data_IF_548017629823
#
_entry.id   IF_548017629823
#
_cell.length_a   1.000
_cell.length_b   1.000
_cell.length_c   1.000
_cell.angle_alpha   90.00
_cell.angle_beta   90.00
_cell.angle_gamma   90.00
#
_symmetry.space_group_name_H-M   'P 1'
#
loop_
_entity.id
_entity.type
_entity.pdbx_description
1 polymer ?
#
# COMPACT_ATOMS: atom_id res chain seq x y z
N UNK A 1 49.31 31.94 -11.53
CA UNK A 1 48.91 33.59 -11.44
C UNK A 1 46.99 33.57 -11.02
N UNK A 2 46.15 33.20 -10.02
CA UNK A 2 44.61 33.42 -10.21
C UNK A 2 44.13 34.26 -10.33
N UNK A 3 43.14 35.02 -10.96
CA UNK A 3 42.79 36.40 -10.85
C UNK A 3 41.52 36.41 -9.98
N UNK A 4 41.64 36.71 -8.44
CA UNK A 4 40.15 36.71 -7.40
C UNK A 4 39.43 37.86 -8.23
N UNK A 5 38.13 37.37 -8.87
CA UNK A 5 36.64 38.24 -9.12
C UNK A 5 36.30 38.79 -7.93
N UNK A 6 36.17 40.28 -8.32
CA UNK A 6 35.61 41.01 -6.87
C UNK A 6 34.09 41.00 -6.75
N UNK A 7 33.70 40.94 -5.80
CA UNK A 7 32.05 40.86 -5.48
C UNK A 7 31.59 41.56 -6.43
N UNK A 8 31.58 43.05 -6.78
CA UNK A 8 30.92 44.27 -7.18
C UNK A 8 30.98 44.21 -9.14
N UNK A 9 31.81 42.93 -9.38
CA UNK A 9 31.82 42.23 -10.52
C UNK A 9 30.69 41.28 -11.25
N UNK A 10 30.49 40.51 -9.87
CA UNK A 10 29.40 39.53 -9.54
C UNK A 10 28.22 40.22 -9.77
N UNK A 11 27.94 41.23 -9.01
CA UNK A 11 26.61 42.03 -8.86
C UNK A 11 25.87 42.55 -10.35
N UNK A 12 27.01 43.56 -11.39
CA UNK A 12 27.08 43.84 -12.64
C UNK A 12 26.40 43.02 -13.83
N UNK A 13 26.78 41.80 -13.56
CA UNK A 13 26.57 40.76 -14.41
C UNK A 13 25.16 40.32 -14.38
N UNK A 14 24.92 39.48 -13.39
CA UNK A 14 23.02 39.39 -12.67
C UNK A 14 21.74 40.52 -12.94
N UNK A 15 22.18 41.72 -13.46
CA UNK A 15 21.87 42.95 -13.76
C UNK A 15 20.76 43.19 -14.99
N UNK A 16 21.97 42.60 -15.70
CA UNK A 16 21.37 42.95 -17.42
C UNK A 16 20.73 41.71 -17.93
N UNK A 17 20.67 40.36 -16.94
CA UNK A 17 19.60 39.28 -17.38
C UNK A 17 18.19 39.17 -17.48
N UNK A 18 18.19 40.37 -16.15
CA UNK A 18 16.73 40.46 -15.42
C UNK A 18 15.82 41.13 -16.46
N UNK A 19 15.95 41.56 -17.89
CA UNK A 19 14.59 42.70 -18.44
C UNK A 19 14.90 42.26 -19.59
N UNK A 20 15.23 41.57 -19.99
CA UNK A 20 14.63 40.16 -21.28
C UNK A 20 13.77 39.30 -20.90
N UNK A 21 13.34 39.12 -20.07
CA UNK A 21 12.37 37.77 -19.58
C UNK A 21 10.63 38.30 -19.34
N UNK A 22 10.44 39.73 -19.70
CA UNK A 22 8.97 40.39 -19.63
C UNK A 22 8.02 40.62 -21.08
N UNK A 23 8.46 39.12 -21.50
CA UNK A 23 7.86 39.26 -23.20
C UNK A 23 7.54 38.12 -23.61
N UNK A 24 7.81 36.94 -23.07
CA UNK A 24 7.50 35.59 -23.28
C UNK A 24 6.60 34.94 -22.43
N UNK A 25 4.61 34.77 -22.49
CA UNK A 25 4.35 34.43 -21.91
C UNK A 25 4.38 33.07 -21.31
N UNK A 26 4.22 33.01 -19.87
CA UNK A 26 4.08 31.75 -18.99
C UNK A 26 3.06 30.86 -19.54
N UNK A 27 3.59 29.69 -20.57
CA UNK A 27 2.92 28.86 -21.31
C UNK A 27 3.45 27.50 -20.32
N UNK A 28 2.56 27.57 -19.28
CA UNK A 28 2.19 25.91 -18.48
C UNK A 28 2.62 25.52 -19.98
N UNK A 29 3.14 24.14 -19.58
CA UNK A 29 3.07 22.58 -19.99
C UNK A 29 2.14 22.12 -19.90
N UNK A 30 1.08 22.59 -20.18
CA UNK A 30 -0.22 21.29 -19.67
C UNK A 30 -0.04 20.34 -21.35
N UNK A 31 0.53 19.08 -21.19
CA UNK A 31 0.33 18.14 -21.92
C UNK A 31 -1.80 18.34 -22.60
N UNK A 32 -1.76 18.74 -24.11
CA UNK A 32 -3.19 19.20 -24.89
C UNK A 32 -3.58 17.92 -25.34
N UNK A 33 -4.17 17.24 -24.91
CA UNK A 33 -5.53 16.21 -25.56
C UNK A 33 -5.62 16.34 -27.09
N UNK A 34 -6.02 15.34 -27.70
CA UNK A 34 -6.34 15.30 -29.25
C UNK A 34 -7.34 16.38 -29.43
N UNK A 35 -8.19 17.46 -28.79
CA UNK A 35 -9.01 17.91 -28.92
C UNK A 35 -8.92 19.61 -28.34
N UNK A 36 -7.46 20.10 -28.03
CA UNK A 36 -6.62 20.93 -27.65
C UNK A 36 -7.14 21.62 -26.50
N UNK A 37 -7.85 21.10 -25.21
CA UNK A 37 -7.94 21.29 -24.20
C UNK A 37 -7.19 20.40 -23.08
N UNK A 38 -6.89 21.40 -22.25
CA UNK A 38 -5.78 20.93 -21.08
C UNK A 38 -6.26 19.88 -19.83
N UNK A 39 -5.23 18.85 -20.45
CA UNK A 39 -5.76 17.36 -19.79
C UNK A 39 -5.49 17.36 -18.29
N UNK A 40 -6.37 16.83 -17.34
CA UNK A 40 -6.57 16.77 -15.84
C UNK A 40 -5.54 16.09 -15.48
N UNK A 41 -4.08 16.41 -14.51
CA UNK A 41 -3.33 15.20 -13.98
C UNK A 41 -3.73 14.76 -13.03
N UNK A 42 -4.19 13.09 -12.74
CA UNK A 42 -4.15 12.11 -11.47
C UNK A 42 -2.88 12.09 -11.36
N UNK A 43 -2.61 13.00 -10.49
CA UNK A 43 -1.69 12.08 -9.34
C UNK A 43 -1.39 10.88 -8.09
N UNK A 44 -1.22 9.98 -8.29
CA UNK A 44 -1.22 8.94 -7.57
C UNK A 44 0.18 8.65 -7.24
N UNK A 45 0.25 8.42 -5.72
CA UNK A 45 1.00 8.57 -4.37
C UNK A 45 1.25 6.61 -4.36
N UNK A 46 2.44 6.09 -4.43
CA UNK A 46 2.48 4.55 -4.81
C UNK A 46 4.06 4.63 -3.33
N UNK A 47 3.86 3.89 -2.91
CA UNK A 47 5.51 3.28 -1.65
C UNK A 47 6.59 2.56 -2.14
N UNK A 48 6.24 1.77 -3.45
CA UNK A 48 6.77 0.78 -3.84
C UNK A 48 7.14 0.94 -5.27
N UNK A 49 8.23 0.30 -5.93
CA UNK A 49 8.92 0.21 -7.18
C UNK A 49 8.19 0.37 -8.40
N UNK A 50 8.57 0.40 -9.35
CA UNK A 50 7.84 0.24 -10.87
C UNK A 50 7.18 -1.12 -10.96
N UNK A 51 8.31 -2.08 -10.14
CA UNK A 51 8.00 -3.74 -10.47
C UNK A 51 6.56 -3.99 -9.73
N UNK A 52 6.33 -3.39 -9.51
CA UNK A 52 5.29 -3.98 -7.88
C UNK A 52 3.91 -4.54 -9.01
N UNK A 53 3.54 -5.21 -8.54
CA UNK A 53 1.94 -5.90 -9.19
C UNK A 53 0.97 -4.66 -9.37
N UNK A 54 0.66 -3.72 -8.59
CA UNK A 54 0.00 -2.39 -8.02
C UNK A 54 0.44 -1.79 -8.92
N UNK A 55 1.36 -1.20 -9.09
CA UNK A 55 1.80 -0.19 -9.81
C UNK A 55 1.46 -0.27 -11.67
N UNK A 56 1.54 -1.98 -11.96
CA UNK A 56 1.43 -2.62 -13.02
C UNK A 56 0.12 -2.33 -13.46
N UNK A 57 -1.07 -2.80 -12.19
CA UNK A 57 -2.68 -2.36 -12.40
C UNK A 57 -2.70 -0.96 -12.58
N UNK A 58 -1.93 0.19 -11.92
CA UNK A 58 -2.06 1.47 -12.13
C UNK A 58 -1.86 2.20 -13.39
N UNK A 59 -0.44 1.40 -13.84
CA UNK A 59 -0.62 1.79 -15.26
C UNK A 59 -1.33 1.73 -16.27
N UNK A 60 -1.66 0.22 -15.94
CA UNK A 60 -3.00 -0.55 -17.38
C UNK A 60 -4.39 0.15 -16.68
N UNK A 61 -4.10 0.53 -15.81
CA UNK A 61 -5.60 1.86 -15.59
C UNK A 61 -5.75 3.22 -16.08
N UNK A 62 -4.23 3.76 -15.96
CA UNK A 62 -4.16 4.91 -16.59
C UNK A 62 -4.18 5.01 -17.81
N UNK A 63 -3.68 4.08 -18.64
CA UNK A 63 -3.97 3.90 -20.33
C UNK A 63 -4.96 3.66 -20.86
N UNK A 64 -5.79 2.73 -20.08
CA UNK A 64 -7.21 2.37 -20.16
C UNK A 64 -8.08 4.07 -19.71
N UNK A 65 -8.33 4.98 -18.77
CA UNK A 65 -8.89 5.57 -18.71
C UNK A 65 -8.70 7.06 -19.47
N UNK A 66 -6.90 7.11 -19.47
CA UNK A 66 -6.56 8.01 -20.53
C UNK A 66 -7.46 8.32 -21.82
N UNK A 67 -7.16 6.62 -22.53
CA UNK A 67 -8.36 6.11 -23.71
C UNK A 67 -9.54 6.27 -23.61
N UNK A 68 -10.44 5.84 -22.39
CA UNK A 68 -11.48 6.06 -22.55
C UNK A 68 -12.64 7.49 -22.52
N UNK A 69 -11.64 8.49 -21.81
CA UNK A 69 -12.11 9.28 -21.86
C UNK A 69 -11.14 10.99 -22.73
N UNK A 70 -10.47 10.32 -23.76
CA UNK A 70 -9.98 10.98 -25.25
C UNK A 70 -9.09 11.64 -24.94
N UNK A 71 -8.42 11.39 -23.78
CA UNK A 71 -7.00 12.05 -23.07
C UNK A 71 -7.22 13.26 -21.81
N UNK A 72 -8.64 13.40 -21.83
CA UNK A 72 -8.90 14.06 -20.70
C UNK A 72 -8.44 14.25 -19.31
N UNK A 73 -8.04 12.70 -19.19
CA UNK A 73 -7.56 12.97 -17.81
C UNK A 73 -6.40 11.40 -17.96
N UNK A 74 -4.92 12.16 -17.10
CA UNK A 74 -4.30 11.39 -17.41
C UNK A 74 -3.95 11.03 -16.39
N UNK A 75 -3.02 10.06 -16.03
CA UNK A 75 -2.22 9.57 -14.73
C UNK A 75 -1.12 9.45 -14.44
N UNK A 76 -0.54 10.26 -13.53
CA UNK A 76 0.99 10.22 -13.12
C UNK A 76 1.32 9.31 -11.50
N UNK A 77 2.30 8.10 -11.88
CA UNK A 77 2.38 7.74 -10.56
C UNK A 77 3.64 8.12 -10.33
N UNK A 78 3.70 7.91 -8.90
CA UNK A 78 4.95 8.55 -8.13
C UNK A 78 5.47 7.68 -7.20
N UNK A 79 6.33 6.60 -7.86
CA UNK A 79 6.50 5.38 -7.03
C UNK A 79 7.56 5.68 -5.77
N UNK A 80 8.09 4.41 -5.47
CA UNK A 80 9.32 4.90 -3.98
C UNK A 80 9.12 5.93 -2.97
N UNK A 81 7.86 6.04 -2.66
CA UNK A 81 7.54 6.65 -1.62
C UNK A 81 7.46 8.46 -1.84
N UNK A 82 7.90 8.80 -3.08
CA UNK A 82 8.64 10.02 -3.44
C UNK A 82 7.42 11.43 -2.62
N UNK A 83 6.48 11.10 -2.61
CA UNK A 83 5.47 12.16 -1.89
C UNK A 83 5.28 11.95 -0.32
N UNK A 84 6.33 10.79 0.23
CA UNK A 84 5.99 10.78 1.65
C UNK A 84 5.38 9.40 1.88
N UNK A 85 5.14 8.95 3.25
CA UNK A 85 5.03 7.82 3.78
C UNK A 85 3.02 8.24 4.00
N UNK A 86 2.47 6.50 4.57
CA UNK A 86 1.28 6.45 4.15
C UNK A 86 0.48 7.47 4.83
N UNK A 87 0.89 8.02 5.92
CA UNK A 87 0.23 9.27 7.00
C UNK A 87 0.11 10.36 6.30
N UNK A 88 1.29 10.99 6.25
CA UNK A 88 1.16 12.38 5.15
C UNK A 88 0.58 12.25 3.87
N UNK A 89 0.37 11.38 3.29
CA UNK A 89 -0.32 10.91 1.61
C UNK A 89 -1.77 10.55 1.81
N UNK A 90 -2.32 10.49 2.98
CA UNK A 90 -3.01 10.23 2.94
C UNK A 90 -4.12 11.44 3.30
N UNK A 91 -3.45 12.32 4.06
CA UNK A 91 -3.70 13.91 4.40
C UNK A 91 -4.15 14.94 3.06
N UNK A 92 -2.98 14.12 2.22
CA UNK A 92 -3.23 15.31 0.99
C UNK A 92 -4.05 14.39 0.43
N UNK A 93 -4.11 13.38 0.47
CA UNK A 93 -5.83 12.98 -0.33
C UNK A 93 -6.81 13.61 0.69
N UNK A 94 -6.46 13.50 1.45
CA UNK A 94 -8.70 14.57 2.10
C UNK A 94 -8.27 15.93 1.89
N UNK A 95 -7.22 16.44 1.53
CA UNK A 95 -7.19 18.07 1.44
C UNK A 95 -7.20 18.21 0.03
N UNK A 96 -7.51 17.33 -0.80
CA UNK A 96 -7.42 17.57 -1.90
C UNK A 96 -6.05 17.87 -2.90
N UNK A 97 -4.85 17.46 -2.66
CA UNK A 97 -3.76 17.96 -2.90
C UNK A 97 -3.46 16.96 -3.94
N UNK A 98 -3.78 15.78 -3.68
CA UNK A 98 -3.45 14.69 -4.35
C UNK A 98 -4.64 14.08 -4.81
N UNK A 99 -4.71 13.12 -5.91
CA UNK A 99 -5.83 12.26 -6.35
C UNK A 99 -6.33 11.35 -5.73
N UNK A 100 -5.75 10.35 -5.87
CA UNK A 100 -5.14 9.13 -5.80
C UNK A 100 -3.57 8.72 -5.17
N UNK A 101 -4.47 7.34 -4.17
CA UNK A 101 -3.03 6.97 -3.26
C UNK A 101 -3.29 5.34 -3.37
N UNK A 102 -2.38 4.86 -3.35
CA UNK A 102 -1.93 3.09 -2.50
C UNK A 102 -1.76 3.37 -1.49
N UNK A 103 -2.48 2.93 -0.82
CA UNK A 103 -2.33 2.70 0.94
C UNK A 103 -2.62 1.36 1.86
N UNK A 104 -2.05 0.95 2.75
CA UNK A 104 -2.36 -0.21 4.02
C UNK A 104 -3.66 -0.09 4.13
N UNK A 105 -4.57 -1.08 4.21
CA UNK A 105 -5.96 -1.40 5.19
C UNK A 105 -5.68 -1.15 7.00
N UNK A 106 -4.48 -0.49 7.31
CA UNK A 106 -4.54 0.01 8.66
C UNK A 106 -4.54 1.42 8.28
N UNK A 107 -4.92 1.97 7.15
CA UNK A 107 -4.91 3.58 7.22
C UNK A 107 -6.65 3.47 7.37
N UNK A 108 -7.28 3.13 6.22
CA UNK A 108 -8.72 3.32 6.43
C UNK A 108 -9.46 2.68 7.59
N UNK A 109 -8.68 1.53 8.21
CA UNK A 109 -8.44 1.20 9.91
C UNK A 109 -8.64 2.46 10.85
N UNK A 110 -7.96 3.26 10.63
CA UNK A 110 -7.59 4.62 11.43
C UNK A 110 -8.53 5.34 11.48
N UNK A 111 -9.86 5.42 10.66
CA UNK A 111 -10.84 6.21 10.06
C UNK A 111 -12.19 5.48 11.08
N UNK A 112 -11.63 4.20 10.48
CA UNK A 112 -13.39 3.23 11.07
C UNK A 112 -13.06 2.26 11.00
N UNK A 113 -12.76 1.86 12.43
CA UNK A 113 -12.57 -0.02 13.52
C UNK A 113 -13.05 -1.22 12.61
N UNK A 114 -13.75 -0.98 11.69
CA UNK A 114 -14.45 -1.91 11.20
C UNK A 114 -13.51 -2.69 10.06
N UNK A 115 -12.49 -1.76 9.59
CA UNK A 115 -11.79 -2.23 8.32
C UNK A 115 -10.68 -3.02 8.88
N UNK A 116 -10.79 -3.51 9.96
CA UNK A 116 -9.86 -4.37 10.54
C UNK A 116 -10.28 -5.70 10.29
N UNK A 117 -11.48 -6.19 9.88
CA UNK A 117 -11.76 -6.96 9.58
C UNK A 117 -11.52 -7.82 8.54
N UNK A 118 -11.31 -6.78 7.28
CA UNK A 118 -10.30 -7.30 6.04
C UNK A 118 -9.00 -7.56 6.06
N UNK A 119 -8.27 -7.33 6.64
CA UNK A 119 -7.10 -7.89 7.11
C UNK A 119 -6.74 -8.65 8.70
N UNK A 120 -7.86 -8.91 8.82
CA UNK A 120 -8.18 -9.65 10.39
C UNK A 120 -6.99 -11.11 10.51
N UNK A 121 -6.32 -11.18 11.43
CA UNK A 121 -5.34 -12.23 11.73
C UNK A 121 -5.86 -13.38 11.42
N UNK A 122 -5.46 -14.79 10.50
CA UNK A 122 -6.03 -15.92 9.90
C UNK A 122 -7.22 -15.88 9.78
N UNK A 123 -7.91 -14.80 9.10
CA UNK A 123 -9.03 -14.74 8.40
C UNK A 123 -9.41 -15.41 7.53
N UNK A 124 -8.54 -16.06 6.69
CA UNK A 124 -8.04 -16.10 5.51
C UNK A 124 -7.11 -17.30 5.56
N UNK A 125 -6.99 -18.43 4.88
CA UNK A 125 -6.42 -20.06 5.01
C UNK A 125 -5.05 -19.49 3.31
N UNK A 126 -5.10 -18.91 2.92
CA UNK A 126 -4.95 -18.53 1.91
C UNK A 126 -5.32 -16.98 0.83
N UNK A 127 -4.53 -16.63 -0.36
CA UNK A 127 -4.39 -15.93 -0.79
C UNK A 127 -5.83 -15.43 -1.36
N UNK A 128 -6.12 -17.14 -2.07
CA UNK A 128 -7.20 -17.03 -3.46
C UNK A 128 -8.71 -16.64 -2.74
N UNK A 129 -8.96 -17.03 -1.50
CA UNK A 129 -10.19 -16.65 -0.48
C UNK A 129 -10.49 -15.25 -0.08
N UNK A 130 -9.12 -14.21 -0.05
CA UNK A 130 -9.35 -12.93 0.40
C UNK A 130 -10.02 -12.61 -1.62
N UNK A 131 -9.06 -13.13 -2.60
CA UNK A 131 -9.58 -12.19 -3.74
C UNK A 131 -11.12 -13.31 -4.31
N UNK A 132 -11.26 -13.87 -3.58
CA UNK A 132 -13.32 -14.34 -3.94
C UNK A 132 -13.61 -13.38 -3.57
N UNK A 133 -13.20 -13.28 -1.91
CA UNK A 133 -14.46 -12.30 -1.65
C UNK A 133 -14.00 -11.18 -1.80
N UNK A 134 -13.40 -10.23 -2.41
CA UNK A 134 -13.11 -9.03 -3.10
C UNK A 134 -13.96 -8.87 -4.15
N UNK A 135 -13.82 -10.34 -5.08
CA UNK A 135 -14.29 -10.64 -6.44
C UNK A 135 -16.08 -10.13 -6.31
N UNK A 136 -16.86 -11.23 -4.98
CA UNK A 136 -17.89 -11.16 -4.28
C UNK A 136 -17.94 -9.54 -4.08
N UNK A 137 -17.47 -8.30 -4.02
CA UNK A 137 -17.98 -7.32 -3.34
C UNK A 137 -18.22 -7.31 -2.02
N UNK A 138 -17.24 -8.33 -1.26
CA UNK A 138 -17.84 -8.62 0.55
C UNK A 138 -17.93 -7.12 1.00
N UNK A 139 -16.54 -6.73 0.79
CA UNK A 139 -16.12 -5.29 1.39
C UNK A 139 -17.00 -3.83 0.67
N UNK A 140 -17.42 -4.16 -0.51
CA UNK A 140 -18.01 -3.15 -0.82
C UNK A 140 -19.05 -2.03 0.40
N UNK A 141 -19.57 -2.90 1.23
CA UNK A 141 -20.35 -1.98 2.46
C UNK A 141 -19.17 -1.52 3.07
N UNK A 142 -18.36 -1.75 3.89
CA UNK A 142 -17.11 -1.06 4.13
C UNK A 142 -16.80 -0.30 3.70
N UNK A 143 -16.37 0.05 2.08
CA UNK A 143 -15.91 1.16 1.26
C UNK A 143 -16.71 1.89 1.76
N UNK A 144 -18.13 2.12 1.36
CA UNK A 144 -18.84 3.11 1.18
C UNK A 144 -18.93 3.46 2.49
N UNK A 145 -18.51 3.46 3.60
CA UNK A 145 -18.26 4.39 4.57
C UNK A 145 -17.37 5.43 4.77
N UNK A 146 -16.07 5.29 3.68
CA UNK A 146 -15.58 6.29 3.85
C UNK A 146 -15.24 7.87 3.25
N UNK A 147 -16.54 8.05 2.58
CA UNK A 147 -16.89 9.31 1.84
C UNK A 147 -16.88 10.35 3.13
N UNK A 148 -17.61 10.00 4.39
CA UNK A 148 -17.58 10.99 5.14
C UNK A 148 -16.20 11.63 5.96
N UNK A 149 -15.28 11.15 5.26
CA UNK A 149 -13.86 10.93 5.34
C UNK A 149 -12.59 12.38 4.84
N UNK A 150 -13.84 12.58 3.38
CA UNK A 150 -13.32 13.49 2.63
C UNK A 150 -11.86 12.31 1.72
N UNK A 151 -12.15 11.46 1.53
CA UNK A 151 -12.09 10.19 0.69
C UNK A 151 -12.72 9.04 0.27
N UNK A 152 -13.02 8.27 -1.15
CA UNK A 152 -13.26 6.99 -1.19
C UNK A 152 -12.46 5.77 -1.20
N UNK A 153 -12.38 4.58 -0.39
CA UNK A 153 -11.66 3.08 -1.34
C UNK A 153 -12.52 2.84 -2.81
N UNK A 154 -11.88 2.79 -3.84
CA UNK A 154 -12.28 2.76 -5.12
C UNK A 154 -11.58 1.44 -5.50
N UNK A 155 -11.07 0.40 -5.29
CA UNK A 155 -10.56 -0.63 -5.17
C UNK A 155 -9.60 -1.21 -4.24
N UNK A 156 -9.31 -2.55 -4.09
CA UNK A 156 -8.56 -3.05 -3.10
C UNK A 156 -7.17 -3.57 -4.61
N UNK A 157 -5.96 -3.92 -3.58
CA UNK A 157 -5.44 -5.08 -3.98
C UNK A 157 -4.73 -5.60 -3.25
N UNK A 158 -3.93 -7.23 -3.94
CA UNK A 158 -3.31 -7.84 -2.55
C UNK A 158 -1.96 -7.17 -2.23
N UNK A 159 -1.25 -7.38 -1.13
CA UNK A 159 -0.24 -7.36 -0.06
C UNK A 159 0.32 -9.09 0.18
N UNK A 160 0.02 -9.58 -0.21
CA UNK A 160 -0.12 -10.99 0.02
C UNK A 160 -0.03 -11.67 1.35
N UNK A 161 0.33 -13.18 1.48
CA UNK A 161 0.43 -13.09 2.41
C UNK A 161 1.69 -12.89 3.77
N UNK A 162 1.59 -12.37 4.84
CA UNK A 162 2.41 -11.64 5.50
C UNK A 162 3.25 -13.12 6.62
N UNK A 163 4.96 -12.59 6.82
CA UNK A 163 5.43 -13.75 7.43
C UNK A 163 6.12 -13.02 8.30
N UNK A 164 7.10 -13.15 9.25
CA UNK A 164 7.63 -13.03 10.48
C UNK A 164 9.21 -12.71 9.62
N UNK A 165 10.31 -11.83 9.54
CA UNK A 165 11.59 -11.58 9.31
C UNK A 165 12.19 -11.17 10.19
N UNK A 166 13.44 -11.70 10.60
CA UNK A 166 14.11 -11.71 12.20
C UNK A 166 15.33 -12.12 11.35
N UNK A 167 16.46 -11.64 12.90
CA UNK A 167 17.65 -12.38 13.31
C UNK A 167 18.22 -14.05 13.19
N UNK A 168 16.78 -14.30 13.73
CA UNK A 168 16.78 -15.37 14.09
C UNK A 168 15.51 -16.76 13.64
N UNK A 169 15.32 -17.79 13.45
CA UNK A 169 14.70 -18.75 12.95
C UNK A 169 13.26 -18.36 14.13
N UNK A 170 12.48 -18.11 13.15
CA UNK A 170 10.98 -18.34 14.25
C UNK A 170 9.98 -19.29 14.10
N UNK A 171 9.66 -20.60 14.65
CA UNK A 171 9.22 -21.63 14.74
C UNK A 171 7.70 -21.86 15.41
N UNK A 172 8.03 -20.95 16.46
CA UNK A 172 6.81 -21.47 17.26
C UNK A 172 6.80 -19.99 18.31
N UNK A 173 5.58 -19.64 18.63
CA UNK A 173 5.08 -18.61 19.40
C UNK A 173 5.88 -18.18 20.42
N UNK A 174 7.14 -19.16 21.44
CA UNK A 174 7.90 -18.77 22.32
C UNK A 174 9.13 -18.27 21.88
N UNK A 175 9.40 -18.63 20.68
CA UNK A 175 10.84 -17.92 20.04
C UNK A 175 11.04 -16.31 19.81
N UNK A 176 9.37 -15.95 19.86
CA UNK A 176 9.54 -14.46 19.82
C UNK A 176 9.26 -13.38 21.14
N UNK A 177 9.61 -14.42 22.18
CA UNK A 177 9.63 -13.70 23.30
C UNK A 177 10.76 -12.03 23.66
N UNK A 178 10.39 -11.72 23.99
CA UNK A 178 11.33 -10.24 23.74
C UNK A 178 11.52 -9.65 22.72
N UNK A 179 11.04 -10.58 21.02
CA UNK A 179 11.21 -9.43 19.95
C UNK A 179 10.28 -8.65 19.88
N UNK A 180 10.91 -7.31 19.64
CA UNK A 180 10.44 -6.30 18.73
C UNK A 180 9.92 -6.41 17.77
N UNK A 181 8.92 -6.65 17.07
CA UNK A 181 8.31 -6.92 15.49
C UNK A 181 7.82 -5.33 15.38
N UNK A 182 8.16 -4.85 13.94
CA UNK A 182 7.94 -3.75 13.30
C UNK A 182 6.33 -4.23 12.71
N UNK A 183 5.39 -3.01 13.11
CA UNK A 183 4.04 -3.47 12.58
C UNK A 183 3.85 -2.09 11.70
N UNK A 184 3.03 -2.47 11.04
CA UNK A 184 1.79 -0.93 10.49
C UNK A 184 1.24 -0.28 11.57
N UNK A 185 0.83 0.67 11.67
CA UNK A 185 0.22 1.81 12.49
C UNK A 185 -1.14 1.18 12.57
N UNK A 186 -1.59 0.30 13.28
CA UNK A 186 -2.53 -0.30 13.69
C UNK A 186 -2.54 -1.02 15.01
N UNK A 187 -3.78 -1.00 16.06
CA UNK A 187 -3.84 -1.43 17.02
C UNK A 187 -4.16 -2.92 16.80
N UNK A 188 -5.05 -3.27 16.14
CA UNK A 188 -4.92 -4.34 15.80
C UNK A 188 -3.59 -5.15 15.81
N UNK A 189 -2.79 -4.92 14.29
CA UNK A 189 -1.36 -5.32 14.65
C UNK A 189 -0.42 -5.40 15.55
N UNK A 190 -0.10 -4.22 16.38
CA UNK A 190 0.42 -4.59 17.80
C UNK A 190 -0.18 -5.48 18.51
N UNK A 191 -1.55 -5.58 18.40
CA UNK A 191 -2.31 -6.88 19.31
C UNK A 191 -1.94 -8.39 19.06
N UNK A 192 -2.21 -8.36 17.55
CA UNK A 192 -1.90 -9.72 16.98
C UNK A 192 0.10 -9.55 17.13
N UNK A 193 0.67 -8.97 17.21
CA UNK A 193 2.40 -9.90 17.57
C UNK A 193 2.40 -10.00 18.95
N UNK A 194 1.61 -9.13 19.56
CA UNK A 194 1.98 -9.55 21.46
C UNK A 194 1.20 -10.69 21.95
N UNK A 195 0.19 -11.10 20.98
CA UNK A 195 -0.71 -12.35 21.60
C UNK A 195 -0.03 -13.58 20.30
N UNK A 196 0.94 -13.30 19.86
CA UNK A 196 1.79 -13.94 18.91
C UNK A 196 3.13 -14.36 20.28
N UNK A 197 3.40 -13.72 20.82
CA UNK A 197 4.39 -13.83 21.89
C UNK A 197 5.88 -12.47 21.85
N UNK A 198 5.44 -11.53 20.70
CA UNK A 198 6.07 -10.90 20.71
C UNK A 198 5.87 -9.51 21.28
N UNK A 199 6.86 -8.46 20.92
CA UNK A 199 6.34 -6.85 21.20
C UNK A 199 5.91 -6.30 19.85
N UNK A 200 4.64 -5.84 19.47
CA UNK A 200 4.42 -5.28 17.83
C UNK A 200 4.92 -3.73 18.40
N UNK A 201 5.32 -2.99 17.45
CA UNK A 201 6.34 -1.72 17.62
C UNK A 201 5.49 -0.79 16.44
N UNK A 202 4.63 -0.22 16.42
CA UNK A 202 4.12 0.48 15.38
C UNK A 202 5.15 1.57 14.45
N UNK A 203 5.90 1.64 13.06
CA UNK A 203 6.43 2.05 13.01
C UNK A 203 6.31 2.38 10.88
N UNK A 204 6.67 3.58 10.52
CA UNK A 204 6.62 3.80 9.27
C UNK A 204 7.36 3.04 8.47
N UNK A 205 7.28 2.79 7.12
CA UNK A 205 8.04 1.72 6.51
C UNK A 205 9.29 2.23 6.15
N UNK A 206 9.52 3.57 5.85
CA UNK A 206 10.84 4.00 5.34
C UNK A 206 11.69 3.60 6.70
N UNK A 207 11.22 4.21 7.87
CA UNK A 207 12.10 3.62 8.90
C UNK A 207 12.79 1.92 9.51
N UNK A 208 12.29 0.99 8.55
CA UNK A 208 11.90 0.08 9.48
C UNK A 208 13.83 -0.78 9.27
N UNK A 209 14.15 -0.33 7.54
CA UNK A 209 15.50 -0.99 7.94
C UNK A 209 16.89 -0.57 8.74
N UNK A 210 16.67 1.02 9.02
CA UNK A 210 17.90 1.55 9.71
C UNK A 210 17.40 0.93 11.29
N UNK A 211 16.01 1.32 11.74
CA UNK A 211 15.99 0.28 13.61
C UNK A 211 16.12 -0.97 13.28
N UNK A 212 15.73 -1.82 12.51
CA UNK A 212 16.55 -3.26 12.50
C UNK A 212 18.17 -3.35 12.74
N UNK A 213 18.90 -2.30 11.70
CA UNK A 213 20.51 -2.24 11.57
C UNK A 213 20.74 -1.77 12.59
N UNK A 214 20.24 -0.94 12.98
CA UNK A 214 20.42 0.04 14.51
C UNK A 214 20.33 -1.00 16.17
N UNK A 215 19.58 -1.93 15.92
CA UNK A 215 18.91 -3.21 16.85
C UNK A 215 18.12 -2.76 17.83
N UNK A 216 16.89 -1.62 17.20
CA UNK A 216 16.22 -0.91 17.99
C UNK A 216 14.97 -1.85 18.04
N UNK A 217 14.40 -2.41 17.29
CA UNK A 217 13.63 -3.45 17.13
C UNK A 217 14.99 -5.21 16.20
N UNK A 218 13.77 -6.09 16.25
CA UNK A 218 14.54 -7.04 16.13
C UNK A 218 14.24 -7.92 14.59
N UNK A 219 13.23 -7.21 13.75
CA UNK A 219 12.51 -7.60 12.90
C UNK A 219 11.37 -6.86 12.53
N UNK A 220 10.66 -7.52 11.52
CA UNK A 220 9.20 -6.61 10.86
C UNK A 220 8.39 -8.06 10.67
N UNK A 221 7.44 -7.71 9.67
CA UNK A 221 6.43 -8.70 9.23
C UNK A 221 6.31 -7.72 7.91
N UNK A 222 5.55 -9.05 6.71
CA UNK A 222 5.62 -8.63 5.24
C UNK A 222 5.62 -9.83 4.91
N UNK A 223 4.96 -9.80 3.49
CA UNK A 223 4.96 -10.20 2.12
C UNK A 223 6.50 -10.33 2.03
N UNK A 224 7.36 -11.37 1.04
CA UNK A 224 8.46 -12.06 0.27
C UNK A 224 8.66 -10.46 -1.04
N UNK A 225 7.69 -9.99 -1.96
CA UNK A 225 7.65 -9.32 -2.42
C UNK A 225 8.25 -7.50 -1.82
N UNK A 226 7.39 -7.59 -0.91
CA UNK A 226 8.20 -6.32 0.11
C UNK A 226 9.50 -6.47 1.08
N UNK A 227 9.28 -7.86 1.83
CA UNK A 227 10.72 -7.73 2.05
C UNK A 227 12.04 -7.87 1.11
N UNK A 228 12.07 -8.60 0.18
CA UNK A 228 12.76 -8.33 -0.87
C UNK A 228 12.93 -7.01 -1.73
N UNK A 229 11.33 -5.84 -1.84
CA UNK A 229 11.81 -4.57 -2.71
C UNK A 229 12.62 -3.33 -1.46
N UNK A 230 12.52 -3.62 0.28
CA UNK A 230 13.33 -2.91 0.80
C UNK A 230 14.59 -4.04 1.49
N UNK A 231 14.65 -4.56 0.74
CA UNK A 231 15.90 -5.12 0.94
C UNK A 231 16.54 -5.34 2.22
N UNK A 232 15.06 -5.78 2.91
CA UNK A 232 15.15 -6.60 4.64
C UNK A 232 16.32 -7.45 4.92
N UNK A 233 15.94 -8.76 3.52
CA UNK A 233 17.27 -9.87 3.92
C UNK A 233 18.52 -9.36 4.09
N UNK A 234 19.03 -8.36 3.86
CA UNK A 234 20.32 -8.11 4.33
C UNK A 234 20.29 -7.72 5.92
N UNK A 235 19.65 -7.71 6.74
CA UNK A 235 19.39 -6.83 8.34
C UNK A 235 18.98 -8.53 9.21
N UNK A 236 17.86 -8.85 8.36
CA UNK A 236 16.93 -10.06 8.90
C UNK A 236 16.92 -11.33 8.49
N UNK A 237 17.96 -12.18 7.77
CA UNK A 237 18.18 -13.32 7.28
C UNK A 237 17.51 -14.33 7.24
N UNK A 238 16.46 -14.43 8.19
CA UNK A 238 15.37 -15.56 8.94
C UNK A 238 14.26 -15.22 8.09
N UNK A 239 13.22 -15.61 7.69
CA UNK A 239 12.00 -15.66 6.84
C UNK A 239 11.35 -16.79 7.15
N UNK A 240 10.36 -16.82 8.29
CA UNK A 240 9.70 -17.38 8.95
C UNK A 240 8.07 -17.26 8.29
N UNK A 241 7.84 -18.71 8.01
CA UNK A 241 6.43 -18.31 7.29
C UNK A 241 5.36 -18.91 8.12
N UNK A 242 4.83 -17.81 9.23
CA UNK A 242 3.85 -17.39 10.24
C UNK A 242 2.39 -17.28 9.36
N UNK A 243 2.37 -17.39 8.33
CA UNK A 243 1.05 -17.18 7.25
C UNK A 243 -0.14 -16.24 7.98
N UNK A 244 0.46 -15.25 9.25
CA UNK A 244 -0.35 -14.81 10.15
C UNK A 244 -1.72 -13.39 9.46
N UNK A 245 -1.44 -13.54 8.56
CA UNK A 245 -2.31 -12.07 7.93
C UNK A 245 -1.68 -12.54 5.89
N UNK A 246 -3.58 -12.63 6.13
CA UNK A 246 -3.19 -11.94 4.14
C UNK A 246 -3.59 -10.19 4.01
N UNK A 247 -2.35 -9.55 3.69
CA UNK A 247 -2.82 -8.22 3.43
C UNK A 247 -3.70 -7.52 2.43
N UNK A 248 -4.29 -6.84 2.38
CA UNK A 248 -4.69 -6.11 1.25
C UNK A 248 -4.18 -4.51 1.50
N UNK A 249 -3.89 -3.84 0.46
CA UNK A 249 -4.00 -2.35 0.23
C UNK A 249 -4.95 -1.97 -1.07
N UNK A 250 -4.99 -1.02 -0.41
CA UNK A 250 -6.44 -0.21 -1.11
C UNK A 250 -6.24 0.88 -1.62
N UNK A 251 -6.53 1.19 -3.11
CA UNK A 251 -6.88 2.76 -4.05
C UNK A 251 -7.83 3.52 -3.29
N UNK A 252 -7.26 4.45 -2.77
CA UNK A 252 -7.79 5.68 -2.42
C UNK A 252 -8.24 7.07 -3.25
N UNK A 253 -9.55 7.35 -3.61
CA UNK A 253 -9.55 8.11 -4.10
C UNK A 253 -10.06 9.68 -3.39
N UNK A 254 -9.71 11.15 -3.53
CA UNK A 254 -10.27 12.02 -2.78
C UNK A 254 -11.22 12.49 -3.22
N UNK A 255 -12.40 12.84 -2.38
CA UNK A 255 -13.78 12.83 -2.61
C UNK A 255 -14.34 14.01 -3.32
N UNK A 256 -13.95 14.98 -3.14
CA UNK A 256 -14.25 16.20 -4.09
C UNK A 256 -13.99 16.09 -5.41
N UNK A 257 -12.91 15.37 -5.57
CA UNK A 257 -12.26 15.05 -6.93
C UNK A 257 -12.89 14.27 -8.01
N UNK A 258 -13.67 12.91 -7.03
CA UNK A 258 -14.57 12.08 -7.92
C UNK A 258 -15.87 12.92 -8.06
N UNK A 259 -16.42 13.66 -7.22
CA UNK A 259 -17.41 14.09 -7.61
C UNK A 259 -17.02 15.57 -8.79
N UNK A 260 -16.41 16.59 -8.49
CA UNK A 260 -16.21 16.78 -9.68
C UNK A 260 -16.10 16.45 -11.36
N UNK A 261 -16.28 14.97 -11.36
CA UNK A 261 -16.35 13.93 -12.56
C UNK A 261 -17.79 14.26 -13.37
N UNK A 262 -18.25 14.15 -14.30
CA UNK A 262 -19.40 14.05 -14.61
C UNK A 262 -19.96 12.44 -14.73
N UNK A 263 -20.93 12.06 -14.34
CA UNK A 263 -21.21 10.73 -14.15
C UNK A 263 -20.78 9.51 -14.99
N UNK A 264 -20.44 10.22 -16.75
CA UNK A 264 -19.96 9.09 -17.17
C UNK A 264 -18.27 9.26 -17.37
N UNK A 265 -17.78 10.06 -17.01
CA UNK A 265 -16.68 9.61 -16.65
C UNK A 265 -16.49 8.99 -15.41
N UNK A 266 -17.58 9.08 -13.95
CA UNK A 266 -17.02 8.57 -12.79
C UNK A 266 -17.46 7.42 -13.11
N UNK A 267 -18.48 7.08 -13.75
CA UNK A 267 -18.77 5.85 -13.79
C UNK A 267 -17.83 4.76 -14.26
N UNK A 268 -16.91 5.40 -15.42
CA UNK A 268 -15.99 4.61 -16.20
C UNK A 268 -14.67 4.19 -15.48
N UNK A 269 -14.25 5.34 -14.80
CA UNK A 269 -13.65 5.32 -13.61
C UNK A 269 -13.55 4.42 -12.98
N UNK A 270 -14.83 4.46 -11.87
CA UNK A 270 -15.18 3.48 -10.67
C UNK A 270 -14.98 1.52 -11.66
N UNK A 271 -15.47 1.27 -12.51
CA UNK A 271 -15.35 0.51 -13.68
C UNK A 271 -13.74 -0.27 -14.04
N UNK A 272 -13.05 1.01 -14.39
CA UNK A 272 -11.35 0.95 -14.87
C UNK A 272 -10.86 0.42 -13.19
N UNK A 273 -10.54 0.96 -12.48
CA UNK A 273 -10.62 0.72 -11.33
C UNK A 273 -11.08 -0.66 -10.73
N UNK A 274 -12.12 -1.40 -10.49
CA UNK A 274 -12.23 -2.34 -10.49
C UNK A 274 -11.84 -3.52 -11.45
N UNK A 275 -11.75 -3.05 -12.79
CA UNK A 275 -11.10 -4.24 -13.53
C UNK A 275 -9.42 -4.26 -13.18
N UNK A 276 -8.76 -3.07 -12.81
CA UNK A 276 -7.25 -2.62 -12.29
C UNK A 276 -7.54 -4.15 -11.33
N UNK A 277 -7.96 -4.41 -10.62
CA UNK A 277 -7.64 -5.70 -9.11
C UNK A 277 -7.61 -6.75 -10.19
N UNK A 278 -8.37 -7.18 -11.36
CA UNK A 278 -7.70 -8.20 -11.68
C UNK A 278 -6.24 -8.34 -12.31
N UNK A 279 -5.65 -7.50 -12.85
CA UNK A 279 -4.17 -7.19 -13.45
C UNK A 279 -3.79 -7.27 -12.25
N UNK A 280 -3.71 -6.58 -10.89
CA UNK A 280 -3.28 -6.86 -9.94
C UNK A 280 -2.80 -7.97 -9.58
N UNK A 281 -3.77 -8.89 -9.36
CA UNK A 281 -4.08 -10.07 -9.05
C UNK A 281 -3.03 -11.06 -10.07
N UNK A 282 -3.32 -11.22 -11.08
CA UNK A 282 -2.77 -11.73 -12.61
C UNK A 282 -1.22 -11.96 -12.47
N UNK A 283 -0.70 -10.23 -11.73
CA UNK A 283 0.68 -9.89 -11.63
C UNK A 283 1.42 -10.28 -10.49
N UNK A 284 0.99 -10.96 -9.29
CA UNK A 284 1.15 -11.05 -7.90
C UNK A 284 2.02 -11.99 -8.12
N UNK A 285 1.18 -13.35 -8.13
CA UNK A 285 2.06 -14.72 -8.36
C UNK A 285 3.33 -14.16 -9.01
N UNK A 286 3.78 -13.78 -10.35
CA UNK A 286 5.20 -13.55 -10.78
C UNK A 286 6.12 -12.44 -9.90
N UNK A 287 5.51 -11.97 -9.30
CA UNK A 287 5.96 -10.88 -8.17
C UNK A 287 6.37 -12.02 -6.88
N UNK A 288 5.93 -12.59 -6.66
CA UNK A 288 6.41 -13.33 -5.65
C UNK A 288 7.59 -14.58 -6.04
N UNK A 289 7.35 -15.09 -7.26
CA UNK A 289 8.59 -15.67 -7.77
C UNK A 289 9.31 -15.43 -8.07
N UNK A 290 9.60 -14.31 -8.66
CA UNK A 290 10.85 -13.24 -8.81
C UNK A 290 11.48 -12.71 -7.26
N UNK A 291 10.60 -12.25 -6.44
CA UNK A 291 11.01 -12.02 -5.36
C UNK A 291 11.67 -13.21 -4.57
N UNK A 292 11.30 -14.60 -4.45
CA UNK A 292 11.79 -15.57 -3.79
C UNK A 292 13.08 -16.48 -4.77
N UNK A 293 13.29 -15.79 -6.20
CA UNK A 293 14.56 -16.37 -6.96
C UNK A 293 15.90 -14.91 -6.22
N UNK A 294 15.17 -14.11 -6.01
CA UNK A 294 16.53 -13.14 -5.67
C UNK A 294 16.60 -13.28 -4.04
N UNK A 295 16.03 -13.46 -3.14
CA UNK A 295 15.92 -13.92 -2.05
C UNK A 295 16.50 -15.10 -1.97
N UNK A 296 16.59 -16.42 -2.99
CA UNK A 296 17.55 -17.73 -3.07
C UNK A 296 18.82 -17.08 -2.89
N UNK A 297 18.89 -16.47 -4.13
CA UNK A 297 20.30 -15.73 -4.48
C UNK A 297 20.93 -15.10 -3.46
N UNK A 298 20.52 -14.28 -2.42
CA UNK A 298 21.30 -13.81 -1.46
C UNK A 298 21.31 -14.69 -0.16
N UNK A 299 21.09 -15.88 -0.66
CA UNK A 299 20.64 -16.96 1.10
C UNK A 299 20.19 -16.97 2.22
N UNK A 300 18.87 -16.27 2.18
CA UNK A 300 17.86 -15.76 3.03
C UNK A 300 17.11 -17.38 3.26
N UNK A 301 17.36 -17.55 4.35
CA UNK A 301 16.98 -18.88 5.12
C UNK A 301 15.11 -19.06 5.75
N UNK A 302 14.37 -20.00 4.80
CA UNK A 302 13.32 -19.42 4.51
C UNK A 302 12.96 -21.01 5.88
N UNK A 303 11.48 -20.17 6.61
CA UNK A 303 11.87 -21.16 7.69
C UNK A 303 10.32 -21.18 8.03
N UNK A 304 10.15 -23.01 8.21
CA UNK A 304 8.85 -22.89 8.29
C UNK A 304 8.34 -23.15 9.99
N UNK A 305 7.10 -22.49 10.22
CA UNK A 305 6.62 -21.90 11.56
C UNK A 305 5.55 -23.45 11.60
N UNK A 306 5.13 -23.32 12.92
CA UNK A 306 4.06 -23.79 13.79
C UNK A 306 2.67 -23.11 13.33
N UNK A 307 2.08 -22.67 12.35
CA UNK A 307 1.18 -22.09 12.44
C UNK A 307 -0.15 -22.00 13.02
N UNK A 308 -0.44 -23.27 13.07
CA UNK A 308 -1.91 -23.51 14.22
C UNK A 308 -1.31 -22.90 15.85
N UNK A 309 -0.32 -23.00 16.15
CA UNK A 309 0.39 -22.74 17.33
C UNK A 309 0.36 -21.11 17.77
N UNK A 310 0.30 -20.55 16.52
CA UNK A 310 0.20 -19.03 16.05
C UNK A 310 -1.24 -18.90 16.23
N UNK A 311 -1.45 -19.37 14.83
CA UNK A 311 -3.65 -19.17 15.29
C UNK A 311 -4.42 -19.18 16.23
N UNK A 312 -3.71 -20.49 17.36
CA UNK A 312 -3.93 -20.14 18.90
C UNK A 312 -4.55 -19.39 19.42
N UNK A 313 -3.20 -17.97 19.37
CA UNK A 313 -3.48 -17.43 19.76
C UNK A 313 -3.47 -16.08 19.52
N UNK A 314 -4.33 -15.98 18.37
CA UNK A 314 -4.87 -15.07 17.36
C UNK A 314 -6.03 -15.08 17.46
N UNK A 315 -6.75 -16.05 17.68
CA UNK A 315 -8.16 -16.71 17.46
C UNK A 315 -8.84 -15.63 18.47
N UNK A 316 -8.65 -15.24 19.84
CA UNK A 316 -9.78 -14.50 20.54
C UNK A 316 -9.65 -13.40 19.65
N UNK A 317 -8.74 -12.58 19.58
CA UNK A 317 -8.71 -11.11 18.51
C UNK A 317 -9.46 -11.18 17.18
N UNK A 318 -9.40 -12.36 16.27
CA UNK A 318 -10.41 -12.62 15.12
C UNK A 318 -11.61 -12.27 15.50
N UNK A 319 -11.86 -13.75 16.84
CA UNK A 319 -13.74 -13.35 17.20
C UNK A 319 -13.81 -11.87 17.55
N UNK A 320 -13.18 -10.94 18.64
CA UNK A 320 -13.23 -9.71 18.93
C UNK A 320 -13.81 -8.65 17.72
N UNK A 321 -12.89 -8.86 16.43
CA UNK A 321 -12.91 -8.04 15.32
C UNK A 321 -14.22 -8.59 14.86
N UNK A 322 -14.85 -9.95 14.37
CA UNK A 322 -16.05 -10.41 13.93
C UNK A 322 -17.02 -9.99 14.06
N UNK A 323 -17.08 -9.59 15.94
CA UNK A 323 -17.84 -9.36 16.40
C UNK A 323 -18.75 -7.71 16.98
N UNK A 324 -17.42 -6.86 16.34
CA UNK A 324 -17.28 -5.38 16.42
C UNK A 324 -18.44 -4.97 16.29
N UNK A 325 -19.21 -5.24 15.20
CA UNK A 325 -20.41 -4.39 14.28
C UNK A 325 -21.46 -5.63 13.53
N UNK A 326 -22.54 -5.55 13.08
CA UNK A 326 -23.36 -6.30 12.44
C UNK A 326 -22.31 -6.52 10.81
N UNK A 327 -21.97 -5.11 10.36
CA UNK A 327 -20.81 -5.05 9.11
C UNK A 327 -19.88 -6.20 9.11
N UNK A 328 -19.03 -5.89 10.48
CA UNK A 328 -17.96 -6.44 10.60
C UNK A 328 -18.26 -8.28 10.59
N UNK A 329 -18.88 -8.67 11.39
CA UNK A 329 -19.91 -10.04 11.27
C UNK A 329 -20.46 -10.31 9.89
N UNK A 330 -20.64 -9.84 9.52
CA UNK A 330 -21.66 -10.30 7.95
C UNK A 330 -19.89 -10.22 6.45
N UNK A 331 -18.62 -9.62 7.31
CA UNK A 331 -17.78 -9.86 5.93
C UNK A 331 -17.34 -11.05 6.88
N UNK A 332 -16.91 -11.60 8.03
CA UNK A 332 -16.55 -12.78 8.93
C UNK A 332 -17.22 -13.88 8.27
N UNK A 333 -18.54 -13.47 8.03
CA UNK A 333 -19.48 -15.00 8.03
C UNK A 333 -19.86 -15.76 6.28
N UNK A 334 -19.75 -13.93 5.31
CA UNK A 334 -19.42 -14.13 4.10
C UNK A 334 -17.69 -14.98 3.94
N UNK A 335 -16.73 -14.71 4.15
CA UNK A 335 -15.52 -15.41 4.72
C UNK A 335 -15.70 -16.57 5.16
N UNK A 336 -16.60 -17.35 5.74
CA UNK A 336 -16.48 -18.34 6.64
C UNK A 336 -17.29 -19.15 5.32
N UNK A 337 -18.22 -18.75 4.56
CA UNK A 337 -18.64 -19.39 3.49
C UNK A 337 -17.83 -19.46 2.48
N UNK A 338 -17.19 -18.26 1.78
CA UNK A 338 -16.10 -18.87 1.08
C UNK A 338 -15.14 -20.13 0.95
N UNK A 339 -14.89 -20.11 2.35
CA UNK A 339 -13.71 -21.20 2.76
C UNK A 339 -14.52 -22.50 2.99
N UNK A 340 -16.15 -22.64 3.07
CA UNK A 340 -16.28 -24.21 3.19
C UNK A 340 -16.64 -24.63 1.62
N UNK A 341 -16.69 -23.36 0.61
CA UNK A 341 -16.91 -23.75 -0.67
C UNK A 341 -15.84 -24.14 -1.30
N UNK A 342 -14.49 -23.69 -1.19
CA UNK A 342 -13.48 -24.13 -1.42
C UNK A 342 -12.52 -25.05 -0.79
N UNK A 343 -12.72 -25.53 0.31
CA UNK A 343 -12.69 -27.29 1.33
C UNK A 343 -12.39 -28.29 0.48
#
# INVERSE_FOLDING_TARGET
>A
MKKKINRRTFLKVMGAAALAASAGGLSGCGSTGENGEESTIIRVAFNQPETHAEYIALADFGEKFAAATHGRYQVEIYPNAVLGDQGPVTEMIRTGALQLAVVPMSVPESYNSDFAIIAAPYLYDNLEQMETAAREGVFDPLFATTDKFNFEVVTLYTSGARHIYTNKPITKPEDLKGYKIRVQDSDTYIQMINLMGGVGIAMGQSEVYAAVQQHVIEGGENSEVVYNNFKHYEIAPYFSYTNHLVMTDVVVANKDFLDDMDEDTRTTFRKLMKESMEVEFAAWDQNIEDAKAVLDEHGVTFVEADIEAFRERCMPLLQSIANRSDMTREVYDKVQEIKAREA
#
